data_IF_882876211462
#
_entry.id   IF_882876211462
#
_cell.length_a   1.000
_cell.length_b   1.000
_cell.length_c   1.000
_cell.angle_alpha   90.00
_cell.angle_beta   90.00
_cell.angle_gamma   90.00
#
_symmetry.space_group_name_H-M   'P 1'
#
loop_
_entity.id
_entity.type
_entity.pdbx_description
1 polymer ?
#
# COMPACT_ATOMS: atom_id res chain seq x y z
N UNK A 1 -31.28 -40.68 20.24
CA UNK A 1 -30.50 -40.44 19.07
C UNK A 1 -30.98 -39.14 18.49
N UNK A 2 -32.65 -38.90 18.51
CA UNK A 2 -32.53 -37.62 17.69
C UNK A 2 -33.08 -36.53 18.20
N UNK A 3 -32.57 -35.95 19.61
CA UNK A 3 -31.80 -34.94 20.32
C UNK A 3 -30.74 -34.21 20.15
N UNK A 4 -29.40 -35.54 20.39
CA UNK A 4 -28.25 -35.24 19.78
C UNK A 4 -27.98 -34.77 18.08
N UNK A 5 -29.04 -35.14 17.56
CA UNK A 5 -28.66 -34.71 15.74
C UNK A 5 -29.61 -33.23 15.77
N UNK A 6 -30.48 -33.52 16.88
CA UNK A 6 -31.04 -31.54 17.21
C UNK A 6 -30.20 -30.74 17.77
N UNK A 7 -29.19 -31.42 18.34
CA UNK A 7 -28.43 -30.13 19.46
C UNK A 7 -27.05 -30.18 17.93
N UNK A 8 -26.70 -31.16 17.41
CA UNK A 8 -25.79 -30.66 16.47
C UNK A 8 -26.17 -29.63 15.05
N UNK A 9 -27.20 -29.88 14.38
CA UNK A 9 -27.95 -29.12 13.84
C UNK A 9 -28.14 -27.41 14.23
N UNK A 10 -28.62 -27.44 15.40
CA UNK A 10 -28.33 -26.28 16.15
C UNK A 10 -27.10 -25.41 16.37
N UNK A 11 -25.93 -26.37 16.85
CA UNK A 11 -24.38 -25.42 16.93
C UNK A 11 -23.95 -25.57 15.39
N UNK A 12 -24.78 -26.01 14.12
CA UNK A 12 -24.39 -25.65 12.66
C UNK A 12 -25.11 -24.66 12.34
N UNK A 13 -26.06 -24.24 12.89
CA UNK A 13 -26.66 -22.56 12.21
C UNK A 13 -26.49 -21.73 13.19
N UNK A 14 -25.66 -21.79 14.40
CA UNK A 14 -24.97 -20.71 15.22
C UNK A 14 -24.93 -19.89 14.04
N UNK A 15 -24.95 -18.39 14.15
CA UNK A 15 -24.21 -17.41 12.93
C UNK A 15 -22.83 -17.49 14.04
N UNK A 16 -21.89 -17.16 12.45
CA UNK A 16 -20.43 -17.13 12.54
C UNK A 16 -20.43 -15.43 13.40
N UNK A 17 -20.13 -15.61 14.26
CA UNK A 17 -19.29 -14.08 14.58
C UNK A 17 -18.42 -13.25 13.48
N UNK A 18 -18.80 -12.17 12.95
CA UNK A 18 -17.52 -11.51 11.91
C UNK A 18 -16.09 -11.54 12.65
N UNK A 19 -15.22 -12.19 12.12
CA UNK A 19 -13.91 -12.32 12.48
C UNK A 19 -13.60 -10.25 12.51
N UNK A 20 -13.72 -9.84 13.62
CA UNK A 20 -12.58 -8.51 13.79
C UNK A 20 -11.17 -8.47 13.23
N UNK A 21 -10.95 -8.44 12.53
CA UNK A 21 -9.52 -8.39 11.90
C UNK A 21 -9.28 -6.77 12.61
N UNK A 22 -8.05 -6.74 12.45
CA UNK A 22 -7.05 -5.28 13.15
C UNK A 22 -6.53 -5.23 12.01
N UNK A 23 -6.04 -4.04 11.50
CA UNK A 23 -5.97 -3.21 10.61
C UNK A 23 -4.67 -2.35 11.31
N UNK A 24 -3.71 -2.45 10.07
CA UNK A 24 -2.09 -1.57 10.17
C UNK A 24 -2.23 -0.27 9.96
N UNK A 25 -2.07 0.96 10.42
CA UNK A 25 -2.16 2.27 10.42
C UNK A 25 -0.72 2.48 10.20
N UNK A 26 -0.35 3.08 8.98
CA UNK A 26 0.82 3.71 8.96
C UNK A 26 0.67 5.14 8.18
N UNK A 27 0.93 6.30 9.14
CA UNK A 27 0.75 7.51 9.57
C UNK A 27 2.07 8.13 8.67
N UNK A 28 1.86 8.81 7.68
CA UNK A 28 2.36 9.59 6.53
C UNK A 28 2.87 11.12 7.17
N UNK A 29 2.30 11.77 8.20
CA UNK A 29 2.48 12.37 8.72
C UNK A 29 3.72 13.04 9.51
N UNK A 30 4.29 13.93 10.26
CA UNK A 30 5.68 14.34 10.63
C UNK A 30 5.88 12.99 12.08
N UNK A 31 4.99 12.74 12.02
CA UNK A 31 5.16 11.07 13.32
C UNK A 31 5.98 9.91 12.61
N UNK A 32 5.75 9.75 10.94
CA UNK A 32 6.86 8.74 10.09
C UNK A 32 8.17 9.03 10.38
N UNK A 33 8.99 8.34 10.41
CA UNK A 33 10.15 8.10 10.70
C UNK A 33 10.95 7.65 9.00
N UNK A 34 10.14 6.89 8.15
CA UNK A 34 10.60 6.36 7.40
C UNK A 34 9.92 6.51 6.23
N UNK A 35 9.42 7.72 5.54
CA UNK A 35 8.06 8.22 4.88
C UNK A 35 8.77 6.84 3.25
N UNK A 36 9.98 7.03 2.93
CA UNK A 36 9.99 6.83 1.09
C UNK A 36 10.55 5.25 1.31
N UNK A 37 10.56 4.69 2.63
CA UNK A 37 10.44 2.95 2.88
C UNK A 37 8.89 2.28 2.75
N UNK A 38 7.85 3.65 3.54
CA UNK A 38 6.31 3.25 3.65
C UNK A 38 5.78 2.98 2.15
N UNK A 39 6.30 4.13 1.16
CA UNK A 39 6.19 3.81 -0.40
C UNK A 39 6.58 2.03 -0.63
N UNK A 40 7.79 1.76 -0.47
CA UNK A 40 8.57 0.86 -1.02
C UNK A 40 7.87 -0.58 -0.10
N UNK A 41 6.87 -0.50 1.30
CA UNK A 41 6.30 -0.96 1.60
C UNK A 41 5.34 -1.61 1.19
N UNK A 42 4.50 -0.10 0.53
CA UNK A 42 3.08 -0.77 0.09
C UNK A 42 3.31 -0.96 -1.03
N UNK A 43 4.53 -0.85 -1.97
CA UNK A 43 4.92 -1.29 -3.11
C UNK A 43 4.99 -2.77 -2.96
N UNK A 44 5.72 -3.72 -1.84
CA UNK A 44 5.90 -5.13 -1.54
C UNK A 44 4.77 -5.65 -1.83
N UNK A 45 3.79 -4.78 -0.43
CA UNK A 45 2.21 -5.67 0.07
C UNK A 45 2.03 -5.96 -1.32
N UNK A 46 1.58 -4.86 -1.98
CA UNK A 46 0.97 -5.36 -3.79
C UNK A 46 1.45 -6.68 -4.38
N UNK A 47 2.88 -6.93 -4.50
CA UNK A 47 3.17 -7.62 -4.85
C UNK A 47 2.85 -9.12 -4.28
N UNK A 48 2.88 -8.94 -2.65
CA UNK A 48 2.01 -10.42 -2.29
C UNK A 48 0.35 -10.74 -2.64
N UNK A 49 -0.04 -9.58 -2.79
CA UNK A 49 -1.31 -9.74 -3.27
C UNK A 49 -2.31 -9.37 -2.60
N UNK A 50 -1.64 -7.97 -1.11
CA UNK A 50 -2.30 -7.76 -0.06
C UNK A 50 -2.34 -6.25 -0.61
N UNK A 51 -3.93 -5.87 -0.65
CA UNK A 51 -4.68 -4.99 -0.78
C UNK A 51 -3.97 -3.27 0.00
N UNK A 52 -3.81 -2.32 -0.41
CA UNK A 52 -3.58 -1.40 0.72
C UNK A 52 -4.18 -0.29 0.59
N UNK A 53 -5.03 0.41 1.34
CA UNK A 53 -6.10 1.85 1.21
C UNK A 53 -4.90 2.79 1.49
N UNK A 54 -4.96 3.86 0.31
CA UNK A 54 -4.17 4.89 0.24
C UNK A 54 -5.31 6.15 0.80
N UNK A 55 -4.93 7.05 2.28
CA UNK A 55 -5.89 7.69 2.95
C UNK A 55 -5.77 8.76 2.50
N UNK A 56 -6.03 9.66 1.51
CA UNK A 56 -5.31 10.49 0.57
C UNK A 56 -5.67 11.65 1.50
N UNK A 57 -5.08 12.06 1.47
CA UNK A 57 -5.04 13.92 2.68
C UNK A 57 -5.66 13.70 4.49
N UNK A 58 -5.63 12.50 4.00
CA UNK A 58 -5.62 12.23 5.85
C UNK A 58 -4.43 11.78 6.44
N UNK A 59 -4.01 12.58 7.50
CA UNK A 59 -2.48 12.23 8.16
C UNK A 59 -1.56 12.34 7.29
N UNK A 60 -1.07 13.14 6.49
CA UNK A 60 -0.51 13.47 5.64
C UNK A 60 -0.32 12.43 4.29
N UNK A 61 -1.52 11.39 4.01
CA UNK A 61 -1.53 10.48 2.70
C UNK A 61 -1.17 9.18 3.24
N UNK A 62 -1.69 9.02 4.51
CA UNK A 62 -1.47 7.90 5.36
C UNK A 62 -2.14 6.78 4.33
N UNK A 63 -1.63 5.22 5.12
CA UNK A 63 -1.75 3.79 4.43
C UNK A 63 -2.41 3.03 5.46
N UNK A 64 -3.60 2.13 5.28
CA UNK A 64 -3.95 0.92 6.02
C UNK A 64 -3.78 -0.39 5.08
N UNK A 65 -4.02 -1.17 5.93
CA UNK A 65 -3.82 -2.48 4.92
C UNK A 65 -4.54 -3.46 6.79
N UNK A 66 -4.69 -4.83 5.62
CA UNK A 66 -5.42 -5.95 6.75
C UNK A 66 -3.57 -6.20 7.96
N UNK A 67 -4.25 -6.53 8.94
CA UNK A 67 -3.09 -6.65 9.85
C UNK A 67 -2.79 -8.40 9.40
N UNK A 68 -1.60 -8.64 9.45
CA UNK A 68 -0.67 -9.87 9.12
C UNK A 68 0.71 -9.33 10.04
N UNK A 69 1.28 -10.85 10.45
CA UNK A 69 2.70 -10.58 11.04
C UNK A 69 3.63 -10.65 10.03
N UNK A 70 3.74 -11.09 8.63
CA UNK A 70 4.29 -10.61 7.66
C UNK A 70 4.44 -9.22 7.71
N UNK A 71 3.53 -8.72 7.07
CA UNK A 71 3.90 -7.20 7.21
C UNK A 71 4.19 -6.30 8.31
N UNK A 72 3.58 -6.66 9.74
CA UNK A 72 4.36 -5.69 10.68
C UNK A 72 5.75 -6.61 10.98
N UNK A 73 6.47 -7.65 10.56
CA UNK A 73 7.66 -7.69 10.56
C UNK A 73 8.60 -7.01 9.59
N UNK A 74 8.15 -6.97 8.39
CA UNK A 74 8.64 -5.61 7.05
C UNK A 74 8.36 -4.44 7.73
N UNK A 75 7.80 -4.13 8.48
CA UNK A 75 7.52 -2.33 8.86
C UNK A 75 8.84 -2.27 9.41
N UNK A 76 8.76 -3.25 10.70
CA UNK A 76 9.92 -3.12 11.61
C UNK A 76 11.15 -3.00 11.37
N UNK A 77 11.58 -4.09 10.56
CA UNK A 77 12.85 -4.41 9.51
C UNK A 77 13.22 -3.08 8.64
N UNK A 78 11.98 -2.37 8.08
CA UNK A 78 12.32 -0.98 7.29
C UNK A 78 12.21 0.52 8.31
N UNK A 79 12.24 0.04 9.33
CA UNK A 79 12.42 1.23 10.81
C UNK A 79 10.67 2.11 10.00
N UNK A 80 9.93 1.35 9.57
CA UNK A 80 8.58 2.41 9.38
C UNK A 80 8.17 2.34 10.76
N UNK A 81 7.08 3.92 11.38
CA UNK A 81 6.18 3.76 11.73
C UNK A 81 4.97 3.07 11.28
N UNK A 82 4.44 2.58 12.48
CA UNK A 82 2.88 2.09 12.27
C UNK A 82 2.19 1.71 13.41
N UNK A 83 1.11 1.29 13.54
CA UNK A 83 0.27 0.91 14.80
C UNK A 83 -0.79 0.33 14.13
N UNK A 84 -1.11 -0.93 15.42
CA UNK A 84 -1.76 -2.15 15.34
C UNK A 84 -3.06 -1.26 15.61
N UNK A 85 -4.08 -1.10 15.06
CA UNK A 85 -5.12 -0.44 15.24
C UNK A 85 -6.74 -0.97 15.23
N UNK A 86 -7.44 -1.54 16.21
CA UNK A 86 -8.90 -2.37 15.69
C UNK A 86 -9.80 -1.85 14.53
N UNK A 87 -10.77 -3.00 14.19
CA UNK A 87 -11.59 -2.77 13.72
C UNK A 87 -12.88 -1.56 13.68
N UNK A 88 -12.71 -0.75 14.98
CA UNK A 88 -13.40 -0.22 15.18
C UNK A 88 -12.81 1.20 14.60
N UNK A 89 -11.65 1.42 15.21
CA UNK A 89 -10.81 2.74 14.94
C UNK A 89 -10.57 2.55 13.58
N UNK A 90 -10.53 2.08 12.96
CA UNK A 90 -10.16 1.92 11.31
C UNK A 90 -11.90 2.34 10.26
N UNK A 91 -12.84 1.89 11.27
CA UNK A 91 -14.03 2.43 10.51
C UNK A 91 -14.08 3.78 10.83
N UNK A 92 -13.67 4.05 12.47
CA UNK A 92 -13.84 5.51 12.32
C UNK A 92 -13.14 6.78 11.55
N UNK A 93 -11.38 6.12 11.11
CA UNK A 93 -10.85 6.92 10.39
C UNK A 93 -11.90 7.58 8.95
N UNK A 94 -12.44 5.55 8.46
CA UNK A 94 -12.95 5.43 7.01
C UNK A 94 -14.58 6.82 7.62
N UNK A 95 -15.10 7.00 8.38
CA UNK A 95 -16.41 7.86 8.84
C UNK A 95 -15.77 9.33 8.63
N UNK A 96 -14.47 9.71 8.76
CA UNK A 96 -13.52 11.06 8.81
C UNK A 96 -13.60 11.59 7.44
N UNK A 97 -12.88 10.39 6.96
CA UNK A 97 -12.68 10.74 5.27
C UNK A 97 -14.02 10.94 4.71
N UNK A 98 -14.70 10.14 4.88
CA UNK A 98 -16.86 10.09 3.96
C UNK A 98 -17.24 11.49 4.22
N UNK A 99 -16.75 12.35 5.71
CA UNK A 99 -16.93 13.04 5.57
C UNK A 99 -17.19 14.49 4.02
N UNK A 100 -18.19 14.69 3.61
CA UNK A 100 -18.30 15.77 2.42
C UNK A 100 -17.76 17.06 1.91
N UNK A 101 -17.09 17.39 3.60
CA UNK A 101 -16.78 18.56 4.22
C UNK A 101 -15.27 18.49 3.97
N UNK A 102 -14.70 17.09 4.38
CA UNK A 102 -13.34 16.67 4.36
C UNK A 102 -13.09 16.62 2.58
N UNK A 103 -11.59 17.14 2.72
CA UNK A 103 -11.08 17.17 1.36
C UNK A 103 -10.10 16.19 1.41
N UNK A 104 -10.91 14.73 1.66
CA UNK A 104 -10.07 13.82 1.81
C UNK A 104 -10.68 12.26 1.01
N UNK A 105 -9.87 11.39 0.50
CA UNK A 105 -10.48 10.18 -0.13
C UNK A 105 -9.73 8.32 -0.01
N UNK A 106 -10.59 7.75 0.02
CA UNK A 106 -9.95 6.42 -0.10
C UNK A 106 -9.46 5.59 -1.28
N UNK A 107 -8.53 5.75 -1.42
CA UNK A 107 -8.26 5.00 -2.82
C UNK A 107 -7.07 3.48 -2.61
N UNK A 108 -8.17 2.74 -3.06
CA UNK A 108 -7.78 1.06 -2.80
C UNK A 108 -6.43 0.61 -3.88
N UNK A 109 -5.46 -0.12 -3.84
CA UNK A 109 -4.40 -0.20 -4.26
C UNK A 109 -4.36 -1.54 -3.85
N UNK A 110 -4.58 -2.37 -5.40
CA UNK A 110 -4.77 -3.82 -5.43
C UNK A 110 -3.63 -4.05 -6.64
N UNK A 111 -2.79 -3.63 -7.41
CA UNK A 111 -2.14 -4.21 -8.28
C UNK A 111 -1.03 -3.35 -8.17
N UNK A 112 0.42 -4.34 -8.19
CA UNK A 112 1.61 -3.57 -8.54
C UNK A 112 1.81 -2.76 -9.67
N UNK A 113 2.32 -1.69 -9.92
CA UNK A 113 2.72 -0.91 -11.07
C UNK A 113 4.20 -1.25 -12.18
N UNK A 114 3.97 -1.32 -12.88
CA UNK A 114 5.13 -1.42 -13.65
C UNK A 114 5.68 0.45 -14.01
N UNK A 115 6.74 0.53 -13.63
CA UNK A 115 7.07 1.71 -13.45
C UNK A 115 8.74 1.62 -14.83
N UNK A 116 8.57 2.87 -15.57
CA UNK A 116 9.86 3.18 -16.65
C UNK A 116 10.52 4.53 -15.91
N UNK A 117 11.63 4.75 -16.03
CA UNK A 117 11.87 6.25 -15.88
C UNK A 117 13.42 6.67 -16.91
N UNK A 118 12.36 7.63 -18.44
CA UNK A 118 12.94 8.18 -18.97
C UNK A 118 14.48 8.80 -18.23
N UNK A 119 15.93 8.46 -18.97
CA UNK A 119 17.16 9.09 -18.39
C UNK A 119 17.64 9.47 -19.44
N UNK A 120 17.82 10.54 -19.86
CA UNK A 120 19.34 10.85 -20.96
C UNK A 120 20.66 10.30 -20.64
N UNK A 121 21.90 9.72 -21.97
CA UNK A 121 22.22 9.20 -22.34
C UNK A 121 23.56 10.12 -21.57
N UNK A 122 23.99 9.91 -20.44
CA UNK A 122 25.27 10.02 -19.72
C UNK A 122 25.21 10.88 -18.25
N UNK A 123 24.04 10.48 -18.22
CA UNK A 123 23.81 11.07 -16.49
C UNK A 123 24.24 10.19 -15.73
N UNK A 124 24.77 10.72 -14.62
CA UNK A 124 25.44 9.80 -13.15
C UNK A 124 24.22 9.53 -12.40
N UNK A 125 24.04 8.53 -11.67
CA UNK A 125 23.38 7.88 -10.75
C UNK A 125 22.08 8.64 -9.59
N UNK A 126 23.37 10.01 -9.47
CA UNK A 126 22.79 11.05 -8.79
C UNK A 126 22.33 12.10 -9.11
N UNK A 127 22.33 12.04 -10.15
CA UNK A 127 21.65 13.15 -10.97
C UNK A 127 20.04 13.57 -11.00
N UNK A 128 19.37 12.34 -10.56
CA UNK A 128 18.13 12.13 -10.83
C UNK A 128 17.35 11.48 -9.67
N UNK A 129 16.91 12.13 -8.46
CA UNK A 129 16.10 12.57 -7.50
C UNK A 129 15.07 11.31 -6.74
N UNK A 130 14.59 10.96 -8.44
CA UNK A 130 13.55 9.85 -8.57
C UNK A 130 14.35 8.53 -8.64
N UNK A 131 14.78 8.61 -9.40
CA UNK A 131 15.71 7.09 -9.84
C UNK A 131 16.23 6.55 -8.06
N UNK A 132 16.78 7.89 -7.10
CA UNK A 132 17.43 7.38 -6.02
C UNK A 132 16.59 7.31 -5.00
N UNK A 133 14.86 7.93 -4.90
CA UNK A 133 13.96 7.48 -4.25
C UNK A 133 13.48 6.21 -4.14
N UNK A 134 13.50 5.85 -5.56
CA UNK A 134 13.04 4.12 -6.01
C UNK A 134 13.61 3.32 -5.17
N UNK A 135 15.22 3.62 -5.70
CA UNK A 135 15.75 2.65 -5.48
C UNK A 135 16.01 2.92 -3.81
N UNK A 136 16.21 3.54 -2.86
CA UNK A 136 16.10 3.64 -1.37
C UNK A 136 14.87 3.04 -0.90
N UNK A 137 13.02 3.58 -1.81
CA UNK A 137 12.24 2.95 -1.46
C UNK A 137 12.24 1.13 -1.59
N UNK A 138 13.44 0.65 -2.22
CA UNK A 138 13.12 -0.47 -3.18
C UNK A 138 12.29 -0.74 -4.02
N UNK A 139 11.74 -0.10 -5.25
CA UNK A 139 10.95 -0.13 -5.57
C UNK A 139 11.77 -0.38 -7.11
N UNK A 140 11.16 -1.08 -7.88
CA UNK A 140 12.26 -1.71 -8.93
C UNK A 140 11.41 -0.60 -10.40
N UNK A 141 12.23 -0.36 -10.99
CA UNK A 141 11.97 0.91 -12.59
C UNK A 141 12.55 0.41 -13.70
N UNK A 142 12.33 0.53 -14.35
CA UNK A 142 12.85 0.09 -15.55
C UNK A 142 13.75 1.23 -16.33
N UNK A 143 14.79 1.48 -16.79
CA UNK A 143 15.18 2.47 -16.97
C UNK A 143 15.23 2.79 -19.22
N UNK A 144 15.00 3.85 -19.53
CA UNK A 144 14.57 3.97 -20.94
C UNK A 144 15.19 5.21 -21.78
N UNK A 145 15.32 4.66 -22.41
CA UNK A 145 16.58 5.76 -24.18
C UNK A 145 15.21 6.01 -25.07
N UNK A 146 15.82 7.02 -25.68
CA UNK A 146 15.46 7.34 -26.97
C UNK A 146 14.77 6.36 -28.31
N UNK A 147 16.20 5.53 -27.84
CA UNK A 147 15.50 4.29 -29.52
C UNK A 147 14.61 3.42 -28.81
N UNK A 148 14.50 2.97 -27.75
CA UNK A 148 13.14 2.19 -26.95
C UNK A 148 12.10 3.14 -26.85
N UNK A 149 12.17 4.35 -26.77
CA UNK A 149 10.75 4.82 -26.89
C UNK A 149 10.08 4.80 -27.94
N UNK A 150 10.91 5.43 -29.41
CA UNK A 150 10.86 5.42 -30.52
C UNK A 150 10.87 4.27 -30.71
N UNK A 151 10.48 2.46 -30.36
CA UNK A 151 10.35 1.57 -30.00
C UNK A 151 8.94 0.95 -30.29
N UNK A 152 8.30 1.89 -29.27
CA UNK A 152 7.29 1.85 -28.99
C UNK A 152 6.72 0.83 -27.95
N UNK A 153 8.01 1.24 -26.55
CA UNK A 153 7.87 0.50 -25.69
C UNK A 153 6.66 0.61 -24.39
N UNK A 154 6.08 1.95 -24.15
CA UNK A 154 5.62 2.80 -23.51
C UNK A 154 4.22 2.33 -23.47
N UNK A 155 3.41 1.50 -23.91
CA UNK A 155 2.65 0.84 -23.69
C UNK A 155 2.65 -0.57 -22.56
N UNK A 156 3.67 -0.67 -22.44
CA UNK A 156 4.20 -1.99 -21.61
C UNK A 156 4.07 -1.15 -20.18
N UNK A 157 4.21 -0.12 -19.73
CA UNK A 157 4.37 0.84 -18.47
C UNK A 157 2.95 1.48 -17.73
N UNK A 158 2.95 1.36 -16.75
CA UNK A 158 1.84 1.59 -15.96
C UNK A 158 2.41 3.50 -15.71
N UNK A 159 3.19 3.72 -15.22
CA UNK A 159 4.20 4.65 -14.80
C UNK A 159 5.53 5.43 -15.51
N UNK A 160 5.06 6.53 -16.17
CA UNK A 160 6.46 6.84 -16.58
C UNK A 160 7.02 8.43 -16.17
N UNK A 161 7.80 8.23 -15.62
CA UNK A 161 9.23 9.93 -15.14
C UNK A 161 9.42 10.24 -16.04
N UNK A 162 9.52 11.67 -16.39
CA UNK A 162 10.52 11.77 -17.60
C UNK A 162 11.56 12.59 -16.95
N UNK A 163 12.76 12.50 -17.32
CA UNK A 163 13.76 12.86 -16.22
C UNK A 163 13.95 14.26 -17.31
N UNK A 164 14.02 15.94 -16.89
CA UNK A 164 14.64 16.67 -17.50
C UNK A 164 15.60 17.32 -17.68
#
# INVERSE_FOLDING_TARGET
MLFKRLLLALVLLAPTLPALANHIFIPMDNSQKEHLKAYGLCYWALSKQIEVDWLLNYKGGSFALEAQPAVESELAVRGITFQTISEAQYTGILSEIADPNANMDVMKLEKVPKIAVYTPKGKQPWDDAVTMVLTYAEIPYDKIYDDEVLSGVLPKYDWLHLHH
#
